data_IF_685623923382
#
_entry.id   IF_685623923382
#
_cell.length_a   1.000
_cell.length_b   1.000
_cell.length_c   1.000
_cell.angle_alpha   90.00
_cell.angle_beta   90.00
_cell.angle_gamma   90.00
#
_symmetry.space_group_name_H-M   'P 1'
#
loop_
_entity.id
_entity.type
_entity.pdbx_description
1 polymer ?
#
# COMPACT_ATOMS: atom_id res chain seq x y z
N UNK A 1 9.97 13.55 0.28
CA UNK A 1 9.22 12.02 -1.06
C UNK A 1 7.89 12.32 -0.09
N UNK A 2 6.54 11.92 -0.77
CA UNK A 2 5.91 11.47 -0.39
C UNK A 2 5.41 10.85 0.97
N UNK A 3 6.66 9.69 0.97
CA UNK A 3 6.34 8.59 2.24
C UNK A 3 6.56 9.26 3.73
N UNK A 4 7.92 10.36 3.68
CA UNK A 4 8.14 11.47 4.42
C UNK A 4 7.13 12.17 5.24
N UNK A 5 6.31 12.81 4.37
CA UNK A 5 5.24 13.43 4.96
C UNK A 5 3.91 12.38 5.44
N UNK A 6 3.39 11.59 4.82
CA UNK A 6 3.00 10.44 5.42
C UNK A 6 3.46 10.17 6.36
N UNK A 7 4.25 9.68 7.16
CA UNK A 7 5.22 9.72 8.24
C UNK A 7 5.21 10.42 9.28
N UNK A 8 5.53 12.02 8.82
CA UNK A 8 5.22 13.28 9.56
C UNK A 8 3.46 13.14 9.77
N UNK A 9 3.01 13.29 9.25
CA UNK A 9 1.12 13.07 9.48
C UNK A 9 0.98 12.10 10.40
N UNK A 10 1.15 10.92 10.63
CA UNK A 10 1.19 9.81 11.28
C UNK A 10 1.89 9.78 12.40
N UNK A 11 2.85 10.78 12.55
CA UNK A 11 4.14 10.82 13.71
C UNK A 11 3.33 10.55 14.77
N UNK A 12 2.32 11.39 15.20
CA UNK A 12 1.96 11.80 16.61
C UNK A 12 1.15 10.02 17.47
N UNK A 13 0.24 9.26 16.45
CA UNK A 13 -0.24 7.92 16.53
C UNK A 13 1.16 6.93 16.75
N UNK A 14 1.75 6.80 15.68
CA UNK A 14 2.96 6.30 15.68
C UNK A 14 3.87 6.61 16.77
N UNK A 15 3.76 7.31 17.48
CA UNK A 15 5.40 7.45 18.46
C UNK A 15 4.77 7.25 19.89
N UNK A 16 2.89 6.86 19.71
CA UNK A 16 2.47 6.21 21.32
C UNK A 16 2.04 4.65 20.85
N UNK A 17 2.72 4.24 19.94
CA UNK A 17 2.60 2.68 19.29
C UNK A 17 3.79 2.19 20.12
N UNK A 18 3.61 0.73 19.89
CA UNK A 18 5.29 -0.19 19.78
C UNK A 18 5.13 -1.14 19.34
N UNK A 19 6.11 -1.52 18.37
CA UNK A 19 6.13 -3.12 17.60
C UNK A 19 5.63 -4.24 18.55
N UNK A 20 4.52 -4.75 18.40
CA UNK A 20 4.83 -6.26 19.24
C UNK A 20 5.55 -7.89 18.58
N UNK A 21 5.19 -7.35 17.03
CA UNK A 21 5.27 -8.60 15.96
C UNK A 21 5.95 -8.09 14.40
N UNK A 22 6.84 -8.88 13.96
CA UNK A 22 7.63 -7.63 12.69
C UNK A 22 7.87 -9.11 11.61
N UNK A 23 7.14 -9.35 10.35
CA UNK A 23 7.48 -10.23 10.05
C UNK A 23 7.83 -10.38 8.72
N UNK A 24 9.21 -10.34 8.21
CA UNK A 24 9.44 -10.30 6.55
C UNK A 24 9.11 -11.29 5.65
N UNK A 25 8.43 -11.62 5.24
CA UNK A 25 7.82 -12.98 4.23
C UNK A 25 8.27 -12.98 3.19
N UNK A 26 8.23 -13.54 2.02
CA UNK A 26 8.66 -13.47 1.04
C UNK A 26 8.29 -12.66 -0.34
N UNK A 27 6.81 -12.22 -0.26
CA UNK A 27 5.87 -11.59 -0.94
C UNK A 27 4.91 -10.58 -0.03
N UNK A 28 4.93 -10.52 1.66
CA UNK A 28 4.29 -9.65 2.12
C UNK A 28 5.07 -9.19 3.60
N UNK A 29 4.92 -8.29 3.73
CA UNK A 29 5.85 -8.02 5.44
C UNK A 29 4.37 -7.54 6.13
N UNK A 30 4.69 -7.81 7.02
CA UNK A 30 3.42 -7.94 8.49
C UNK A 30 4.18 -7.34 9.61
N UNK A 31 3.29 -6.32 10.36
CA UNK A 31 3.68 -5.54 11.56
C UNK A 31 2.58 -5.51 12.52
N UNK A 32 2.63 -6.29 13.54
CA UNK A 32 1.48 -6.09 14.32
C UNK A 32 2.08 -4.67 15.76
N UNK A 33 0.82 -4.25 16.49
CA UNK A 33 1.52 -3.01 17.41
C UNK A 33 1.13 -3.52 18.19
N UNK A 34 0.96 -2.61 19.26
CA UNK A 34 0.87 -3.11 20.82
C UNK A 34 -1.06 -3.38 21.14
N UNK A 35 -1.89 -1.87 20.21
CA UNK A 35 -3.23 -2.30 20.09
C UNK A 35 -3.76 -3.31 19.48
N UNK A 36 -3.37 -3.97 18.80
CA UNK A 36 -3.22 -5.39 18.15
C UNK A 36 -3.76 -4.96 16.85
N UNK A 37 -3.06 -3.37 15.89
CA UNK A 37 -3.69 -3.32 15.12
C UNK A 37 -2.53 -3.99 14.11
N UNK A 38 -2.81 -4.26 12.30
CA UNK A 38 -1.74 -5.00 11.93
C UNK A 38 -1.75 -4.42 10.81
N UNK A 39 -0.61 -3.61 10.32
CA UNK A 39 -0.21 -3.35 8.95
C UNK A 39 0.18 -4.43 8.37
N UNK A 40 0.58 -4.36 6.52
CA UNK A 40 0.71 -5.15 5.73
C UNK A 40 1.68 -4.42 4.77
N UNK A 41 2.63 -4.88 3.79
CA UNK A 41 2.97 -4.05 2.39
C UNK A 41 3.04 -5.51 1.79
N UNK A 42 3.49 -5.17 0.64
CA UNK A 42 4.28 -6.06 -0.46
C UNK A 42 5.96 -6.10 0.18
N UNK A 43 6.62 -7.50 0.36
CA UNK A 43 8.00 -7.52 0.27
C UNK A 43 8.37 -7.28 -0.33
N UNK A 44 9.75 -5.90 -0.56
CA UNK A 44 10.68 -6.02 -1.49
C UNK A 44 12.26 -6.25 -0.96
N UNK A 45 12.99 -7.54 -1.32
CA UNK A 45 13.62 -8.78 -0.62
C UNK A 45 15.36 -7.73 -0.91
N UNK A 46 15.10 -6.91 -1.32
CA UNK A 46 16.27 -5.84 -1.61
C UNK A 46 17.34 -5.30 -0.70
N UNK A 47 18.08 -4.82 -0.23
CA UNK A 47 18.63 -4.85 1.25
C UNK A 47 18.75 -5.78 2.46
N UNK A 48 19.02 -5.18 3.73
CA UNK A 48 19.35 -5.52 5.13
C UNK A 48 18.64 -4.75 5.90
N UNK A 49 18.28 -5.47 6.68
CA UNK A 49 18.06 -4.77 8.30
C UNK A 49 19.20 -4.73 9.57
N UNK A 50 19.94 -4.25 9.54
CA UNK A 50 20.98 -4.32 10.35
C UNK A 50 20.34 -4.71 12.20
N UNK A 51 19.20 -3.84 12.19
CA UNK A 51 18.83 -4.33 13.69
C UNK A 51 17.28 -5.63 13.75
N UNK A 52 17.81 -6.65 12.40
CA UNK A 52 17.02 -7.72 12.69
C UNK A 52 16.92 -8.74 14.08
N UNK A 53 15.57 -8.75 14.60
CA UNK A 53 15.33 -9.30 15.68
C UNK A 53 15.56 -8.33 16.74
N UNK A 54 15.72 -7.28 16.42
CA UNK A 54 15.54 -6.12 17.67
C UNK A 54 14.65 -5.17 17.01
N UNK A 55 13.79 -5.28 16.74
CA UNK A 55 12.75 -4.53 15.99
C UNK A 55 11.60 -4.14 16.98
N UNK A 56 11.48 -5.62 17.70
CA UNK A 56 10.45 -6.09 18.66
C UNK A 56 10.77 -5.16 19.91
N UNK A 57 9.47 -4.51 20.61
CA UNK A 57 9.48 -3.35 21.31
C UNK A 57 9.95 -2.24 21.39
N UNK A 58 10.44 -1.83 20.03
CA UNK A 58 10.87 -0.54 19.83
C UNK A 58 9.71 0.14 19.03
N UNK A 59 9.45 1.70 19.58
CA UNK A 59 8.33 2.65 19.06
C UNK A 59 7.98 2.41 17.36
N UNK A 60 6.97 2.40 17.03
CA UNK A 60 5.96 1.97 15.95
C UNK A 60 7.19 3.82 15.07
N UNK A 61 7.31 4.42 15.54
CA UNK A 61 7.93 6.07 14.37
C UNK A 61 9.40 5.62 14.57
N UNK A 62 9.78 5.25 15.45
CA UNK A 62 11.26 5.12 15.02
C UNK A 62 11.56 3.68 14.03
N UNK A 63 11.05 2.81 14.23
CA UNK A 63 10.83 1.43 13.15
C UNK A 63 10.30 2.14 11.73
N UNK A 64 9.13 2.43 11.43
CA UNK A 64 8.95 3.40 10.15
C UNK A 64 9.60 4.50 9.73
N UNK A 65 10.81 5.34 10.33
CA UNK A 65 11.59 6.39 10.56
C UNK A 65 12.83 5.81 9.35
N UNK A 66 12.72 4.70 8.68
CA UNK A 66 13.69 4.41 7.69
C UNK A 66 13.20 3.64 6.48
N UNK A 67 13.89 4.76 5.81
CA UNK A 67 13.44 4.33 3.73
C UNK A 67 14.55 4.49 2.87
N UNK A 68 15.75 3.67 3.14
CA UNK A 68 17.05 3.62 2.70
C UNK A 68 16.81 2.88 1.99
N UNK A 69 16.71 1.26 2.15
CA UNK A 69 16.40 -0.06 1.11
C UNK A 69 14.80 -0.12 0.91
N UNK A 70 14.89 -0.80 -0.49
CA UNK A 70 13.50 -1.37 -0.41
C UNK A 70 12.89 -1.92 0.56
N UNK A 71 13.56 -3.00 1.20
CA UNK A 71 13.02 -3.67 2.45
C UNK A 71 12.86 -2.97 3.41
N UNK A 72 13.42 -1.93 3.90
CA UNK A 72 13.21 -0.80 5.06
C UNK A 72 11.83 -0.43 4.66
N UNK A 73 11.28 0.64 3.05
CA UNK A 73 10.55 0.67 2.73
C UNK A 73 9.03 -0.28 2.88
N UNK A 74 9.51 -1.75 2.74
CA UNK A 74 8.65 -2.57 3.15
C UNK A 74 8.10 -2.41 4.64
N UNK A 75 9.02 -2.62 5.21
CA UNK A 75 8.85 -2.21 6.85
C UNK A 75 7.88 -0.96 7.27
N UNK A 76 8.68 0.06 6.83
CA UNK A 76 8.06 1.42 7.02
C UNK A 76 6.58 1.25 7.03
N UNK A 77 6.31 1.08 5.53
CA UNK A 77 4.95 1.18 5.03
C UNK A 77 3.86 0.38 5.86
N UNK A 78 4.30 -1.30 5.89
CA UNK A 78 3.63 -1.77 6.75
C UNK A 78 3.24 -1.32 8.18
N UNK A 79 4.26 -1.12 8.76
CA UNK A 79 4.17 0.11 10.26
C UNK A 79 3.11 0.83 10.12
N UNK A 80 3.01 1.94 9.08
CA UNK A 80 2.31 3.42 9.14
C UNK A 80 1.06 2.63 8.31
N UNK A 81 0.91 1.49 7.94
CA UNK A 81 -0.28 0.80 7.45
C UNK A 81 -0.81 0.20 8.81
N UNK A 82 -0.42 0.12 9.73
CA UNK A 82 -1.04 -0.43 10.72
C UNK A 82 -2.11 0.40 11.38
N UNK A 83 -1.74 1.70 11.14
CA UNK A 83 -3.11 2.42 11.72
C UNK A 83 -4.08 2.56 10.91
N UNK A 84 -5.53 2.61 11.03
CA UNK A 84 -6.36 3.10 10.72
C UNK A 84 -7.57 4.26 11.56
N UNK A 85 -7.87 5.16 10.12
CA UNK A 85 -9.10 5.74 10.76
C UNK A 85 -9.98 5.16 11.50
N UNK A 86 -11.18 5.93 12.14
CA UNK A 86 -12.46 5.66 12.39
C UNK A 86 -13.37 4.97 11.66
N UNK A 87 -13.77 5.99 10.24
CA UNK A 87 -14.90 6.13 9.30
C UNK A 87 -14.49 4.74 7.79
N UNK A 88 -13.88 3.64 8.78
CA UNK A 88 -13.74 2.51 7.36
C UNK A 88 -15.04 2.17 6.99
N UNK A 89 -15.29 1.73 6.03
CA UNK A 89 -16.46 1.19 5.05
C UNK A 89 -15.82 0.48 4.32
N UNK A 90 -16.45 -1.19 4.24
CA UNK A 90 -16.73 -2.20 3.58
C UNK A 90 -16.61 -1.76 1.59
N UNK A 91 -15.58 -2.44 1.46
CA UNK A 91 -15.81 -2.19 -0.19
C UNK A 91 -14.96 -1.91 -1.13
N UNK A 92 -14.77 -1.74 -1.96
CA UNK A 92 -13.35 -1.36 -3.08
C UNK A 92 -13.91 -0.21 -3.38
N UNK A 93 -13.23 1.08 -2.96
CA UNK A 93 -13.07 2.31 -3.67
C UNK A 93 -13.26 2.64 -5.07
N UNK A 94 -13.04 1.58 -5.66
CA UNK A 94 -13.06 1.94 -7.29
C UNK A 94 -14.48 1.90 -8.00
N UNK A 95 -15.15 1.23 -7.14
CA UNK A 95 -16.74 1.10 -7.50
C UNK A 95 -17.18 2.48 -7.41
N UNK A 96 -16.90 3.48 -6.60
CA UNK A 96 -17.23 4.91 -6.57
C UNK A 96 -17.21 5.68 -7.74
N UNK A 97 -16.13 5.45 -8.65
CA UNK A 97 -15.38 5.81 -9.60
C UNK A 97 -15.89 5.21 -10.84
N UNK A 98 -16.77 5.40 -12.04
CA UNK A 98 -16.74 4.63 -13.03
C UNK A 98 -16.97 5.57 -14.20
N UNK A 99 -16.69 4.82 -15.25
CA UNK A 99 -17.00 5.43 -17.10
C UNK A 99 -15.24 6.12 -17.07
N UNK A 100 -15.24 6.02 -18.75
CA UNK A 100 -14.29 7.05 -19.15
C UNK A 100 -12.91 5.55 -19.01
N UNK A 101 -11.57 6.03 -19.06
CA UNK A 101 -10.65 5.23 -19.34
C UNK A 101 -9.95 5.53 -18.11
N UNK A 102 -9.23 4.24 -17.53
CA UNK A 102 -8.90 3.85 -16.26
C UNK A 102 -7.40 3.52 -16.18
N UNK A 103 -6.71 4.09 -15.71
CA UNK A 103 -4.84 4.01 -15.60
C UNK A 103 -4.29 3.08 -14.13
N UNK A 104 -3.72 2.03 -14.18
CA UNK A 104 -3.73 1.17 -13.33
C UNK A 104 -2.68 1.24 -12.99
N UNK A 105 -1.35 1.42 -11.97
CA UNK A 105 -0.09 1.24 -11.43
C UNK A 105 0.14 0.03 -10.31
N UNK A 106 0.44 -0.96 -10.12
CA UNK A 106 1.07 -1.49 -9.45
C UNK A 106 1.71 -3.25 -9.80
N UNK A 107 1.71 -3.96 -9.18
CA UNK A 107 2.51 -5.22 -9.34
C UNK A 107 1.41 -6.13 -9.60
N UNK A 108 1.04 -6.62 -11.08
CA UNK A 108 0.06 -7.54 -10.94
C UNK A 108 -1.49 -6.77 -11.01
N UNK A 109 -1.64 -5.15 -11.26
CA UNK A 109 -2.68 -4.75 -10.77
C UNK A 109 -4.09 -5.60 -10.95
N UNK A 110 -5.14 -6.26 -10.34
CA UNK A 110 -6.24 -6.92 -10.87
C UNK A 110 -7.21 -5.97 -9.94
N UNK A 111 -8.15 -5.35 -10.67
CA UNK A 111 -9.06 -4.81 -10.03
C UNK A 111 -10.30 -5.54 -10.88
N UNK A 112 -11.85 -5.09 -10.75
CA UNK A 112 -12.66 -5.08 -11.21
C UNK A 112 -12.86 -4.02 -11.99
N UNK A 113 -12.33 -3.80 -13.03
CA UNK A 113 -13.18 -3.05 -14.19
C UNK A 113 -14.27 -3.03 -15.19
N UNK A 114 -15.75 -3.41 -15.00
CA UNK A 114 -16.53 -3.29 -15.30
C UNK A 114 -16.87 -1.46 -15.02
N UNK A 115 -18.04 -0.98 -15.99
CA UNK A 115 -17.81 0.56 -16.01
C UNK A 115 -16.55 1.24 -16.68
N UNK A 116 -15.72 0.99 -17.18
CA UNK A 116 -14.79 1.29 -17.99
C UNK A 116 -14.65 1.18 -19.36
N UNK A 117 -14.48 1.86 -20.06
CA UNK A 117 -14.29 1.93 -21.81
C UNK A 117 -13.25 1.75 -22.07
N UNK A 118 -11.74 1.94 -21.45
CA UNK A 118 -10.65 1.70 -21.63
C UNK A 118 -10.07 1.39 -20.12
N UNK A 119 -9.26 0.48 -20.49
CA UNK A 119 -8.15 0.14 -19.49
C UNK A 119 -6.83 -0.03 -20.02
N UNK A 120 -5.90 0.94 -18.90
CA UNK A 120 -4.59 0.95 -19.53
C UNK A 120 -3.62 0.65 -18.11
N UNK A 121 -2.53 -0.88 -17.65
CA UNK A 121 -2.16 -0.52 -16.32
C UNK A 121 -0.65 -0.64 -16.86
N UNK A 122 0.08 -0.47 -16.08
CA UNK A 122 1.50 -0.26 -16.04
C UNK A 122 1.65 -1.65 -14.65
N UNK A 123 2.62 -2.51 -14.89
CA UNK A 123 3.48 -3.37 -14.21
C UNK A 123 4.51 -3.12 -13.31
N UNK A 124 4.79 -3.23 -12.14
CA UNK A 124 6.40 -3.05 -11.74
C UNK A 124 7.18 -4.31 -11.99
N UNK A 125 5.99 -4.88 -12.16
CA UNK A 125 7.10 -6.77 -12.01
C UNK A 125 8.09 -6.72 -13.88
N UNK A 126 9.07 -7.21 -13.35
CA UNK A 126 9.86 -7.64 -14.68
C UNK A 126 9.74 -8.05 -15.55
N UNK A 127 8.27 -8.36 -15.69
CA UNK A 127 7.80 -9.61 -16.46
C UNK A 127 6.22 -9.06 -15.76
N UNK A 128 5.93 -8.21 -16.88
CA UNK A 128 4.07 -7.65 -16.64
C UNK A 128 3.18 -8.76 -16.98
N UNK A 129 1.90 -8.82 -16.41
CA UNK A 129 1.09 -9.67 -16.85
C UNK A 129 0.12 -9.32 -18.27
N UNK A 130 0.21 -10.15 -18.16
CA UNK A 130 -0.76 -10.01 -20.03
C UNK A 130 -1.71 -8.82 -19.67
N UNK A 131 -2.06 -8.29 -21.16
CA UNK A 131 -3.11 -6.90 -21.05
C UNK A 131 -2.15 -5.92 -20.13
N UNK A 132 -0.50 -6.01 -19.73
CA UNK A 132 -0.02 -4.93 -19.23
C UNK A 132 1.10 -4.63 -19.42
N UNK A 133 1.36 -3.13 -19.86
CA UNK A 133 2.72 -2.81 -20.05
C UNK A 133 3.63 -2.51 -18.76
N UNK A 134 4.69 -2.46 -19.32
CA UNK A 134 6.17 -2.63 -18.24
C UNK A 134 6.09 -0.78 -17.31
N UNK A 135 6.13 -0.96 -16.25
CA UNK A 135 6.82 0.42 -15.79
C UNK A 135 7.40 1.09 -16.37
N UNK A 136 8.91 0.63 -16.57
CA UNK A 136 9.60 1.07 -17.43
C UNK A 136 9.53 2.16 -18.66
N UNK A 137 7.85 1.55 -19.47
CA UNK A 137 7.82 2.47 -20.47
C UNK A 137 6.54 3.91 -19.96
N UNK A 138 6.64 4.15 -18.54
CA UNK A 138 5.18 4.52 -18.02
C UNK A 138 6.25 6.42 -18.84
N UNK A 139 5.61 7.27 -19.55
CA UNK A 139 6.04 8.45 -19.82
C UNK A 139 4.93 9.75 -19.01
N UNK A 140 3.71 9.13 -18.95
CA UNK A 140 2.65 9.86 -18.56
C UNK A 140 1.45 9.23 -19.39
N UNK A 141 0.28 9.91 -18.98
CA UNK A 141 -0.88 9.14 -19.40
C UNK A 141 -2.27 9.98 -18.68
N UNK A 142 -2.84 9.92 -19.69
CA UNK A 142 -4.42 10.54 -19.62
C UNK A 142 -5.86 9.95 -19.33
N UNK A 143 -6.48 10.12 -18.21
CA UNK A 143 -7.21 9.11 -18.03
C UNK A 143 -8.57 9.94 -17.30
N UNK A 144 -9.83 9.12 -16.97
CA UNK A 144 -10.55 9.45 -16.34
C UNK A 144 -10.38 9.23 -14.56
N UNK A 145 -10.11 7.77 -14.38
CA UNK A 145 -9.55 7.89 -12.96
C UNK A 145 -7.98 6.70 -12.87
N UNK A 146 -7.17 7.36 -12.18
CA UNK A 146 -5.87 6.62 -11.87
C UNK A 146 -6.31 5.66 -10.63
N UNK A 147 -6.02 4.53 -10.71
CA UNK A 147 -5.52 3.77 -9.40
C UNK A 147 -4.44 3.48 -9.07
N UNK A 148 -3.49 3.76 -8.05
CA UNK A 148 -2.13 3.79 -7.69
C UNK A 148 -2.15 2.92 -6.66
N UNK A 149 -1.42 1.83 -6.87
CA UNK A 149 -1.27 1.11 -5.72
C UNK A 149 -0.17 1.02 -4.54
N UNK A 150 -0.42 0.63 -3.46
CA UNK A 150 0.03 1.58 -2.58
C UNK A 150 2.25 0.33 -2.29
N UNK A 151 1.94 -0.14 -3.33
CA UNK A 151 3.54 -0.67 -3.31
C UNK A 151 3.69 0.44 -4.29
N UNK A 152 3.67 1.36 -4.97
CA UNK A 152 4.35 2.70 -5.60
C UNK A 152 5.13 3.53 -4.51
N UNK A 153 4.09 3.25 -3.11
CA UNK A 153 5.25 3.58 -2.11
C UNK A 153 5.95 2.69 -1.87
N UNK A 154 6.47 1.43 -1.56
CA UNK A 154 7.81 0.59 -1.09
C UNK A 154 8.09 0.70 -2.42
N UNK A 155 7.93 0.90 -3.76
CA UNK A 155 9.00 1.26 -5.06
C UNK A 155 9.58 2.75 -4.85
N UNK A 156 9.12 3.63 -4.21
CA UNK A 156 9.67 5.44 -4.55
C UNK A 156 9.08 5.69 -5.95
N UNK A 157 7.78 5.55 -6.78
CA UNK A 157 7.46 5.78 -7.59
C UNK A 157 6.25 6.60 -7.52
N UNK A 158 5.95 6.76 -6.70
CA UNK A 158 4.88 7.22 -6.52
C UNK A 158 4.96 8.76 -7.14
N UNK A 159 5.86 9.69 -7.03
CA UNK A 159 6.21 10.66 -7.15
C UNK A 159 6.13 10.73 -8.81
N UNK A 160 7.02 9.70 -9.52
CA UNK A 160 6.38 10.07 -10.60
C UNK A 160 5.26 9.64 -11.42
N UNK A 161 4.18 8.95 -10.65
CA UNK A 161 3.05 8.59 -10.89
C UNK A 161 2.40 9.43 -11.16
N UNK A 162 2.30 10.24 -9.97
CA UNK A 162 1.71 11.61 -9.72
C UNK A 162 1.92 12.78 -10.73
N UNK A 163 3.20 13.02 -11.12
CA UNK A 163 3.73 13.57 -11.67
C UNK A 163 3.15 14.06 -13.44
N UNK A 164 3.27 12.64 -13.70
CA UNK A 164 2.89 12.27 -15.31
C UNK A 164 1.29 11.88 -15.61
N UNK A 165 1.21 11.38 -14.70
CA UNK A 165 -0.08 10.94 -14.61
C UNK A 165 -1.63 12.13 -14.66
N UNK A 166 -2.14 12.39 -15.81
CA UNK A 166 -3.82 13.10 -15.40
C UNK A 166 -4.65 12.17 -15.62
N UNK A 167 -5.78 13.01 -14.14
CA UNK A 167 -7.05 12.11 -13.93
C UNK A 167 -7.59 12.91 -13.43
N UNK A 168 -9.47 13.12 -13.31
CA UNK A 168 -9.94 13.43 -12.42
C UNK A 168 -10.17 13.09 -11.55
N UNK A 169 -10.17 11.46 -11.19
CA UNK A 169 -9.95 10.69 -9.95
C UNK A 169 -8.60 10.01 -9.86
N UNK A 170 -8.24 10.76 -8.83
CA UNK A 170 -7.38 9.40 -8.55
C UNK A 170 -7.36 8.76 -6.61
N UNK A 171 -6.83 7.44 -7.18
CA UNK A 171 -7.09 6.21 -5.78
C UNK A 171 -5.66 5.23 -5.32
N UNK A 172 -5.93 5.68 -4.03
CA UNK A 172 -4.84 5.06 -3.45
C UNK A 172 -5.54 3.53 -3.09
N UNK A 173 -5.11 2.45 -3.95
CA UNK A 173 -5.17 1.09 -3.54
C UNK A 173 -4.56 -0.02 -3.02
N UNK A 174 -4.89 -1.56 -2.76
CA UNK A 174 -4.15 -2.57 -2.19
C UNK A 174 -3.39 -2.46 -0.71
N UNK A 175 -2.89 -3.26 -1.08
CA UNK A 175 -2.11 -4.26 0.47
C UNK A 175 -1.27 -3.22 0.84
N UNK A 176 -0.51 -2.09 0.98
CA UNK A 176 0.44 -1.22 1.52
C UNK A 176 -0.57 -0.01 0.95
N UNK A 177 -1.39 0.21 0.67
CA UNK A 177 -2.22 1.65 0.96
C UNK A 177 -2.07 2.15 2.28
N UNK A 178 -1.33 3.43 2.61
CA UNK A 178 -0.87 3.43 3.99
C UNK A 178 -2.51 5.54 4.36
N UNK A 179 -3.32 4.93 5.56
CA UNK A 179 -4.07 6.10 5.61
C UNK A 179 -3.83 7.60 6.03
N UNK A 180 -2.87 7.69 5.55
CA UNK A 180 -2.57 9.47 5.29
C UNK A 180 -3.02 10.21 4.76
N UNK A 181 -4.75 10.49 5.25
CA UNK A 181 -5.42 11.21 4.48
C UNK A 181 -4.87 12.53 3.92
N UNK A 182 -4.72 13.01 5.01
CA UNK A 182 -4.22 14.97 4.44
C UNK A 182 -3.07 15.11 3.39
N UNK A 183 -2.13 14.24 4.18
CA UNK A 183 -0.78 14.06 2.99
C UNK A 183 -1.85 13.39 1.58
N UNK A 184 -2.50 12.77 1.06
CA UNK A 184 -3.44 12.17 0.00
C UNK A 184 -4.10 13.41 -0.52
N UNK A 185 -4.48 13.77 0.66
CA UNK A 185 -5.42 14.99 -0.30
C UNK A 185 -5.18 15.96 -1.35
N UNK A 186 -3.27 16.68 0.04
CA UNK A 186 -2.42 17.75 -0.77
C UNK A 186 -2.34 17.47 -2.11
N UNK A 187 -1.78 15.91 -2.29
CA UNK A 187 -1.86 15.31 -3.64
C UNK A 187 -2.89 14.86 -4.66
N UNK A 188 -3.97 15.22 -4.05
CA UNK A 188 -5.11 15.08 -4.83
C UNK A 188 -6.00 13.82 -5.45
N UNK A 189 -5.55 12.98 -4.24
CA UNK A 189 -6.53 12.06 -4.24
C UNK A 189 -7.50 12.16 -3.57
N UNK A 190 -9.30 11.21 -4.19
CA UNK A 190 -10.42 11.51 -3.46
C UNK A 190 -10.90 10.12 -2.95
N UNK A 191 -9.94 9.20 -2.81
CA UNK A 191 -10.32 7.71 -2.00
C UNK A 191 -8.95 6.63 -2.04
N UNK A 192 -9.16 5.95 -0.90
CA UNK A 192 -8.17 4.76 -0.17
C UNK A 192 -8.35 4.05 -0.16
N UNK A 193 -8.03 2.81 -0.73
CA UNK A 193 -8.35 1.46 -0.20
C UNK A 193 -7.72 0.84 0.27
N UNK A 194 -7.85 0.45 0.85
CA UNK A 194 -6.68 -0.73 1.86
C UNK A 194 -7.48 -2.08 2.11
N UNK A 195 -6.21 -3.10 2.83
CA UNK A 195 -7.30 -4.46 2.69
C UNK A 195 -6.16 -4.32 4.55
N UNK A 196 -7.78 -4.80 5.26
CA UNK A 196 -7.80 -4.74 6.82
C UNK A 196 -7.80 -6.45 7.19
N UNK A 197 -7.07 -7.18 7.92
CA UNK A 197 -6.98 -8.69 8.23
C UNK A 197 -8.75 -8.56 9.29
N UNK A 198 -9.01 -9.55 8.75
CA UNK A 198 -10.15 -10.12 9.86
C UNK A 198 -9.84 -10.82 10.77
N UNK A 199 -8.81 -11.63 10.40
CA UNK A 199 -7.95 -12.33 11.03
C UNK A 199 -6.74 -12.49 11.44
N UNK A 200 -6.18 -11.57 12.04
CA UNK A 200 -4.88 -10.86 12.24
C UNK A 200 -3.81 -11.91 12.75
N UNK A 201 -4.48 -13.25 13.39
CA UNK A 201 -3.31 -14.32 13.70
C UNK A 201 -2.88 -15.39 12.58
N UNK A 202 -4.02 -15.63 11.80
CA UNK A 202 -3.78 -16.33 10.81
C UNK A 202 -3.27 -15.75 9.64
N UNK A 203 -3.66 -14.40 9.18
CA UNK A 203 -2.82 -13.22 8.35
C UNK A 203 -1.38 -12.78 8.53
N UNK A 204 -1.14 -12.93 9.87
CA UNK A 204 0.29 -12.88 10.15
C UNK A 204 1.45 -14.02 9.82
N UNK A 205 0.72 -15.18 10.68
CA UNK A 205 1.31 -16.68 10.25
C UNK A 205 1.19 -16.81 8.71
N UNK A 206 0.30 -16.38 7.63
CA UNK A 206 0.10 -17.07 6.76
C UNK A 206 1.35 -15.77 5.70
N UNK A 207 1.63 -14.59 6.39
CA UNK A 207 3.21 -13.68 5.94
C UNK A 207 4.13 -14.48 6.36
N UNK A 208 3.80 -14.30 7.35
CA UNK A 208 5.60 -15.65 8.23
C UNK A 208 5.93 -16.84 7.38
N UNK A 209 4.81 -17.96 6.62
CA UNK A 209 5.28 -19.02 6.56
C UNK A 209 5.05 -19.07 4.81
N UNK A 210 4.99 -17.36 4.31
CA UNK A 210 5.77 -17.50 2.71
C UNK A 210 4.48 -17.66 2.16
N UNK A 211 3.19 -17.13 2.55
CA UNK A 211 1.86 -17.05 1.92
C UNK A 211 1.87 -15.51 1.07
N UNK A 212 1.45 -16.45 -0.54
CA UNK A 212 0.88 -14.99 -1.38
C UNK A 212 -0.34 -14.77 -1.27
N UNK A 213 -0.86 -13.33 -2.46
CA UNK A 213 -1.96 -13.02 -1.91
C UNK A 213 -2.97 -13.81 -2.20
N UNK A 214 -2.88 -14.62 -2.69
CA UNK A 214 -4.35 -15.81 -2.49
C UNK A 214 -4.53 -16.61 -1.40
N UNK A 215 -3.39 -17.13 -0.74
CA UNK A 215 -4.08 -17.53 0.64
C UNK A 215 -3.70 -16.44 2.00
N UNK A 216 -3.20 -15.41 1.34
CA UNK A 216 -3.85 -14.37 3.07
C UNK A 216 -4.92 -13.43 2.34
N UNK A 217 -5.22 -13.52 1.23
CA UNK A 217 -6.76 -12.86 0.96
C UNK A 217 -7.53 -13.54 1.75
N UNK A 218 -7.61 -14.55 2.19
CA UNK A 218 -8.65 -15.68 2.68
C UNK A 218 -8.89 -14.74 4.23
N UNK A 219 -8.14 -14.16 5.00
CA UNK A 219 -8.24 -13.63 6.06
C UNK A 219 -8.11 -12.29 6.10
N UNK A 220 -8.34 -11.60 4.91
CA UNK A 220 -8.14 -10.15 4.51
C UNK A 220 -9.79 -9.58 4.51
N UNK A 221 -10.26 -8.33 4.62
CA UNK A 221 -11.40 -7.54 3.94
C UNK A 221 -10.91 -6.09 3.21
N UNK A 222 -11.63 -5.98 2.48
CA UNK A 222 -11.08 -4.50 1.34
C UNK A 222 -12.43 -3.23 2.06
N UNK A 223 -11.48 -3.03 2.47
CA UNK A 223 -12.20 -1.32 3.22
C UNK A 223 -11.72 -0.11 2.34
N UNK A 224 -12.24 1.21 2.59
CA UNK A 224 -11.93 2.56 2.34
C UNK A 224 -12.14 3.63 3.07
N UNK A 225 -11.93 4.74 2.27
CA UNK A 225 -12.23 6.29 3.48
C UNK A 225 -12.43 6.93 1.83
N UNK A 226 -13.49 7.76 1.69
CA UNK A 226 -13.29 8.84 0.83
C UNK A 226 -12.96 10.46 1.35
N UNK A 227 -11.69 11.24 0.65
CA UNK A 227 -11.10 11.95 1.52
C UNK A 227 -12.01 13.74 1.13
#
# INVERSE_FOLDING_TARGET
MILSEMLEELSYELKRRRVVNLCVGPSYTGVLLDDQSMGISITLTDGEVEEAGELQGKSAYDVANNFDSPMRRSISTAVMNALSPADLRSGDPLQLFQGGKLCMFGYSPQVKVEGFTEVVSYDFSPQPVPGSRPFSEFRGEVCTTAVIFGSSLVLNNIEKIIKNVKADHLIMNGASSVMALGTLKKYGFEAVGKLVPVDRNRAFRTICEGGNARQLARFLERVHVTL
#
